data_IF_625659849565
#
_entry.id   IF_625659849565
#
_cell.length_a   1.000
_cell.length_b   1.000
_cell.length_c   1.000
_cell.angle_alpha   90.00
_cell.angle_beta   90.00
_cell.angle_gamma   90.00
#
_symmetry.space_group_name_H-M   'P 1'
#
loop_
_entity.id
_entity.type
_entity.pdbx_description
1 polymer ?
#
# COMPACT_ATOMS: atom_id res chain seq x y z
N UNK A 1 90.00 9.50 -10.24
CA UNK A 1 89.98 10.35 -11.44
C UNK A 1 89.04 11.00 -11.83
N UNK A 2 88.97 12.09 -12.16
CA UNK A 2 88.74 13.31 -12.70
C UNK A 2 87.01 13.02 -13.77
N UNK A 3 86.48 13.90 -14.29
CA UNK A 3 85.83 15.09 -14.38
C UNK A 3 84.10 15.07 -14.28
N UNK A 4 84.06 16.39 -13.30
CA UNK A 4 83.88 17.90 -14.06
C UNK A 4 82.52 17.84 -14.63
N UNK A 5 81.99 18.63 -14.78
CA UNK A 5 81.04 19.86 -15.16
C UNK A 5 79.73 19.70 -16.07
N UNK A 6 78.88 20.62 -15.75
CA UNK A 6 78.37 21.92 -15.94
C UNK A 6 77.33 22.30 -16.48
N UNK A 7 76.56 23.17 -15.83
CA UNK A 7 75.57 24.14 -16.31
C UNK A 7 74.51 23.90 -17.29
N UNK A 8 73.27 24.17 -17.52
CA UNK A 8 72.48 25.43 -17.44
C UNK A 8 71.40 25.73 -16.31
N UNK A 9 71.16 26.94 -16.59
CA UNK A 9 69.92 27.46 -15.99
C UNK A 9 68.72 27.42 -17.06
N UNK A 10 67.77 27.56 -16.86
CA UNK A 10 66.58 28.29 -17.59
C UNK A 10 65.46 27.95 -16.98
N UNK A 11 64.37 28.94 -16.65
CA UNK A 11 63.21 29.85 -16.84
C UNK A 11 62.26 28.89 -16.67
N UNK A 12 61.29 29.43 -14.79
CA UNK A 12 60.30 30.11 -14.98
C UNK A 12 59.23 29.77 -15.73
N UNK A 13 58.44 29.10 -15.36
CA UNK A 13 56.48 28.90 -16.04
C UNK A 13 55.63 28.48 -14.96
N UNK A 14 54.86 29.94 -14.49
CA UNK A 14 54.26 29.18 -13.56
C UNK A 14 52.81 29.52 -14.25
N UNK A 15 51.82 28.64 -14.27
CA UNK A 15 50.54 28.26 -14.76
C UNK A 15 49.44 27.92 -13.80
N UNK A 16 48.99 28.97 -12.94
CA UNK A 16 48.15 29.35 -12.22
C UNK A 16 46.56 28.76 -12.88
N UNK A 17 46.82 27.24 -12.74
CA UNK A 17 45.12 26.28 -13.22
C UNK A 17 44.21 26.59 -12.27
N UNK A 18 43.74 27.16 -12.31
CA UNK A 18 41.85 27.80 -11.74
C UNK A 18 41.19 26.21 -12.19
N UNK A 19 41.18 25.22 -11.09
CA UNK A 19 40.29 24.82 -10.81
C UNK A 19 39.24 25.15 -10.62
N UNK A 20 38.06 25.67 -11.45
CA UNK A 20 36.71 25.68 -10.94
C UNK A 20 36.23 24.30 -10.99
N UNK A 21 35.98 23.64 -9.65
CA UNK A 21 34.79 22.44 -9.31
C UNK A 21 33.54 22.69 -9.41
N UNK A 22 33.16 22.57 -10.58
CA UNK A 22 31.65 22.29 -10.60
C UNK A 22 31.00 21.33 -9.51
N UNK A 23 30.77 21.61 -8.37
CA UNK A 23 29.98 21.10 -7.72
C UNK A 23 28.48 20.58 -8.12
N UNK A 24 28.10 19.58 -8.89
CA UNK A 24 27.28 19.09 -9.14
C UNK A 24 26.50 18.57 -7.94
N UNK A 25 25.29 19.60 -7.43
CA UNK A 25 24.93 19.04 -6.58
C UNK A 25 23.45 18.46 -6.90
N UNK A 26 23.29 17.07 -6.97
CA UNK A 26 22.60 15.81 -7.46
C UNK A 26 21.22 16.48 -6.31
N UNK A 27 20.32 17.08 -7.04
CA UNK A 27 19.19 17.46 -6.50
C UNK A 27 18.05 15.34 -6.32
N UNK A 28 18.87 14.90 -5.62
CA UNK A 28 17.56 13.15 -5.63
C UNK A 28 17.01 13.60 -4.74
N UNK A 29 15.97 14.51 -4.12
CA UNK A 29 15.42 14.44 -3.20
C UNK A 29 13.79 15.29 -3.52
N UNK A 30 13.52 15.14 -5.08
CA UNK A 30 12.18 15.77 -5.36
C UNK A 30 11.03 14.38 -5.48
N UNK A 31 11.82 13.52 -6.11
CA UNK A 31 10.94 12.28 -6.92
C UNK A 31 9.79 11.36 -5.93
N UNK A 32 9.83 11.59 -4.58
CA UNK A 32 8.94 10.94 -3.72
C UNK A 32 7.12 10.38 -3.96
N UNK A 33 7.05 12.36 -4.27
CA UNK A 33 5.54 12.84 -4.03
C UNK A 33 5.10 12.43 -4.58
N UNK A 34 5.47 12.30 -6.11
CA UNK A 34 4.44 11.71 -7.02
C UNK A 34 4.50 10.33 -7.86
N UNK A 35 4.83 10.00 -6.82
CA UNK A 35 4.76 8.43 -7.29
C UNK A 35 3.55 7.55 -6.63
N UNK A 36 2.88 7.32 -7.52
CA UNK A 36 1.95 6.15 -6.77
C UNK A 36 1.90 5.20 -5.78
N UNK A 37 0.97 5.54 -4.64
CA UNK A 37 1.44 4.28 -3.76
C UNK A 37 0.64 3.00 -4.14
N UNK A 38 1.65 1.69 -4.19
CA UNK A 38 1.30 0.91 -4.80
C UNK A 38 0.43 -0.07 -3.60
N UNK A 39 -0.57 -0.56 -3.95
CA UNK A 39 -1.94 -0.77 -2.93
C UNK A 39 -2.51 -2.46 -3.43
N UNK A 40 -2.54 -3.07 -2.26
CA UNK A 40 -2.96 -4.74 -2.54
C UNK A 40 -3.73 -4.62 -1.99
N UNK A 41 -5.06 -5.37 -2.19
CA UNK A 41 -6.53 -5.54 -1.53
C UNK A 41 -6.76 -7.01 -1.65
N UNK A 42 -6.39 -8.17 -0.73
CA UNK A 42 -7.09 -9.63 -0.08
C UNK A 42 -8.32 -9.35 -0.43
N UNK A 43 -8.98 -10.31 -0.72
CA UNK A 43 -10.32 -11.38 -0.22
C UNK A 43 -10.73 -10.66 1.32
N UNK A 44 -11.52 -10.57 1.10
CA UNK A 44 -12.18 -10.09 3.07
C UNK A 44 -12.85 -11.33 3.08
N UNK A 45 -12.56 -12.12 4.29
CA UNK A 45 -13.39 -12.91 5.07
C UNK A 45 -14.87 -12.81 5.17
N UNK A 46 -16.03 -13.91 5.00
CA UNK A 46 -17.12 -13.64 5.15
C UNK A 46 -17.21 -14.95 6.24
N UNK A 47 -18.17 -14.12 7.04
CA UNK A 47 -18.60 -15.11 8.37
C UNK A 47 -19.77 -15.04 8.98
N UNK A 48 -20.53 -15.78 8.76
CA UNK A 48 -21.69 -15.53 9.35
C UNK A 48 -22.30 -16.37 10.49
N UNK A 49 -22.58 -15.72 11.48
CA UNK A 49 -22.92 -16.10 13.01
C UNK A 49 -24.38 -15.70 13.25
N UNK A 50 -25.23 -15.37 12.07
CA UNK A 50 -26.83 -14.91 12.54
C UNK A 50 -28.00 -15.97 12.74
N UNK A 51 -27.35 -17.22 12.45
CA UNK A 51 -28.09 -18.10 12.96
C UNK A 51 -29.15 -18.50 12.42
N UNK A 52 -29.77 -17.77 10.73
CA UNK A 52 -30.40 -18.00 10.23
C UNK A 52 -30.95 -19.27 9.61
N UNK A 53 -32.23 -19.56 9.74
CA UNK A 53 -32.34 -21.30 9.12
C UNK A 53 -32.48 -21.21 7.41
N UNK A 54 -32.33 -20.30 7.02
CA UNK A 54 -32.50 -19.64 5.48
C UNK A 54 -31.13 -20.02 4.95
N UNK A 55 -30.21 -20.90 3.97
CA UNK A 55 -29.12 -20.99 3.49
C UNK A 55 -29.09 -19.99 2.44
N UNK A 56 -28.50 -18.68 2.53
CA UNK A 56 -27.97 -17.50 2.02
C UNK A 56 -26.66 -17.33 1.34
N UNK A 57 -26.07 -18.64 1.26
CA UNK A 57 -24.37 -18.29 1.14
C UNK A 57 -23.90 -18.18 -0.21
N UNK A 58 -24.88 -18.34 -1.21
CA UNK A 58 -24.39 -18.08 -2.88
C UNK A 58 -24.41 -16.56 -2.58
N UNK A 59 -25.70 -15.77 -2.20
CA UNK A 59 -26.09 -14.20 -2.03
C UNK A 59 -24.80 -13.47 -1.55
N UNK A 60 -24.60 -14.40 -0.48
CA UNK A 60 -23.38 -13.38 0.57
C UNK A 60 -22.30 -13.80 -0.27
N UNK A 61 -21.76 -14.63 -0.87
CA UNK A 61 -20.63 -14.97 -2.31
C UNK A 61 -20.58 -13.96 -3.10
N UNK A 62 -21.70 -13.68 -3.94
CA UNK A 62 -22.01 -12.87 -4.73
C UNK A 62 -21.94 -11.26 -4.63
N UNK A 63 -22.71 -10.95 -3.49
CA UNK A 63 -22.51 -9.70 -2.95
C UNK A 63 -20.77 -9.14 -2.23
N UNK A 64 -20.21 -10.72 -1.59
CA UNK A 64 -18.90 -10.24 -1.10
C UNK A 64 -17.84 -10.05 -2.45
N UNK A 65 -18.18 -10.63 -3.68
CA UNK A 65 -17.04 -10.54 -4.83
C UNK A 65 -17.42 -8.98 -5.51
N UNK A 66 -18.95 -8.79 -5.33
CA UNK A 66 -18.96 -7.18 -6.05
C UNK A 66 -18.61 -6.12 -4.80
N UNK A 67 -18.65 -6.60 -3.44
CA UNK A 67 -18.14 -5.92 -2.57
C UNK A 67 -16.41 -5.37 -3.12
N UNK A 68 -15.96 -6.57 -3.08
CA UNK A 68 -14.13 -6.79 -3.23
C UNK A 68 -14.07 -6.25 -4.62
N UNK A 69 -14.93 -6.31 -6.10
CA UNK A 69 -14.28 -5.57 -7.14
C UNK A 69 -14.61 -4.04 -7.17
N UNK A 70 -15.35 -3.52 -6.13
CA UNK A 70 -15.90 -1.76 -6.20
C UNK A 70 -15.12 -1.60 -5.30
N UNK A 71 -14.86 -2.01 -4.28
CA UNK A 71 -13.53 -1.67 -3.40
C UNK A 71 -11.75 -1.65 -4.15
N UNK A 72 -11.31 -2.49 -5.06
CA UNK A 72 -10.13 -2.42 -5.84
C UNK A 72 -10.57 -1.32 -6.65
N UNK A 73 -11.49 -0.99 -7.24
CA UNK A 73 -11.84 0.16 -8.11
C UNK A 73 -11.79 1.46 -7.83
N UNK A 74 -12.71 1.73 -6.41
CA UNK A 74 -12.72 3.24 -5.87
C UNK A 74 -11.94 2.74 -4.78
N UNK A 75 -10.65 2.58 -4.78
CA UNK A 75 -9.54 2.86 -3.61
C UNK A 75 -8.61 3.29 -4.91
N UNK A 76 -8.65 2.75 -6.21
CA UNK A 76 -7.14 3.16 -7.18
C UNK A 76 -8.11 3.89 -8.23
N UNK A 77 -9.26 4.35 -8.04
CA UNK A 77 -9.98 5.69 -9.08
C UNK A 77 -9.16 6.75 -9.07
N UNK A 78 -8.33 7.31 -7.57
CA UNK A 78 -7.31 8.06 -7.89
C UNK A 78 -6.14 7.43 -8.22
N UNK A 79 -5.47 8.34 -9.10
CA UNK A 79 -4.08 8.46 -9.41
C UNK A 79 -3.03 8.05 -8.70
N UNK A 80 -3.47 8.46 -7.62
CA UNK A 80 -1.87 8.83 -6.16
C UNK A 80 -2.35 7.10 -5.57
N UNK A 81 -3.02 6.36 -6.17
CA UNK A 81 -2.91 4.86 -5.88
C UNK A 81 -2.83 3.76 -7.36
N UNK A 82 -1.95 3.03 -7.00
CA UNK A 82 -1.65 1.92 -7.77
C UNK A 82 -2.00 0.83 -7.09
N UNK A 83 -3.08 -0.26 -8.03
CA UNK A 83 -3.63 -1.59 -7.82
C UNK A 83 -2.16 -2.55 -7.98
N UNK A 84 -2.11 -3.22 -6.86
CA UNK A 84 -0.96 -4.37 -6.98
C UNK A 84 -1.47 -5.34 -7.19
N UNK A 85 -2.02 -6.62 -7.95
CA UNK A 85 -2.96 -7.44 -7.84
C UNK A 85 -2.53 -8.37 -6.29
N UNK A 86 -4.02 -8.76 -5.78
CA UNK A 86 -3.44 -9.82 -4.69
C UNK A 86 -3.32 -11.56 -5.35
N UNK A 87 -2.67 -12.44 -4.81
CA UNK A 87 -2.26 -13.29 -5.05
C UNK A 87 -3.57 -14.38 -3.70
N UNK A 88 -4.22 -13.49 -2.99
CA UNK A 88 -4.89 -14.19 -2.20
C UNK A 88 -6.29 -14.41 -2.06
N UNK A 89 -6.57 -15.18 -2.42
CA UNK A 89 -7.98 -15.60 -2.49
C UNK A 89 -8.53 -17.08 -2.44
N UNK A 90 -9.67 -17.37 -1.67
CA UNK A 90 -10.31 -16.99 -0.79
C UNK A 90 -9.67 -17.17 0.59
N UNK A 91 -10.11 -17.21 1.49
CA UNK A 91 -10.15 -16.99 3.25
C UNK A 91 -8.26 -17.12 3.26
N UNK A 92 -8.33 -14.94 2.95
CA UNK A 92 -7.20 -14.87 2.79
C UNK A 92 -6.45 -14.51 4.53
N UNK A 93 -5.49 -14.48 5.38
CA UNK A 93 -5.32 -14.29 6.62
C UNK A 93 -4.98 -13.16 6.66
N UNK A 94 -6.19 -12.67 8.24
CA UNK A 94 -6.05 -11.50 8.68
C UNK A 94 -5.23 -11.53 9.89
N UNK A 95 -4.75 -12.72 10.58
CA UNK A 95 -3.98 -12.47 11.85
C UNK A 95 -3.06 -13.50 11.89
N UNK A 96 -1.93 -13.54 12.89
CA UNK A 96 -0.79 -14.37 13.38
C UNK A 96 0.29 -14.91 12.12
N UNK A 97 0.79 -15.87 12.37
CA UNK A 97 1.86 -15.85 11.42
C UNK A 97 2.05 -15.73 10.09
N UNK A 98 0.55 -16.51 9.55
CA UNK A 98 0.03 -16.60 7.98
C UNK A 98 0.29 -14.97 8.02
N UNK A 99 -0.39 -14.38 8.22
CA UNK A 99 -0.44 -12.81 8.37
C UNK A 99 1.31 -11.92 8.18
N UNK A 100 2.55 -12.36 8.59
CA UNK A 100 4.03 -11.97 8.46
C UNK A 100 4.14 -12.87 7.03
N UNK A 101 3.83 -13.80 6.62
CA UNK A 101 4.30 -14.65 6.00
C UNK A 101 3.41 -13.76 4.48
N UNK A 102 1.70 -13.66 4.82
CA UNK A 102 1.43 -12.84 3.97
C UNK A 102 2.16 -11.12 3.44
N UNK A 103 2.19 -10.60 4.55
CA UNK A 103 2.89 -9.50 4.41
C UNK A 103 4.22 -9.37 3.58
N UNK A 104 4.89 -10.44 3.89
CA UNK A 104 6.18 -10.41 3.13
C UNK A 104 5.95 -10.72 1.64
N UNK A 105 5.11 -11.77 1.44
CA UNK A 105 5.08 -11.92 0.18
C UNK A 105 4.32 -10.67 -1.08
N UNK A 106 3.42 -10.19 0.05
CA UNK A 106 3.00 -8.72 -1.05
C UNK A 106 4.13 -7.89 -1.21
N UNK A 107 4.97 -7.74 -0.45
CA UNK A 107 5.99 -6.43 0.20
C UNK A 107 6.77 -7.18 -1.32
N UNK A 108 7.07 -8.65 -1.42
CA UNK A 108 8.12 -9.23 -2.89
C UNK A 108 6.97 -8.72 -4.31
N UNK A 109 6.16 -8.58 -3.65
CA UNK A 109 5.22 -8.09 -5.49
C UNK A 109 5.04 -6.60 -5.38
N UNK A 110 5.69 -5.89 -4.97
CA UNK A 110 5.82 -4.64 -4.85
C UNK A 110 4.94 -3.64 -4.25
N UNK A 111 4.07 -4.36 -3.40
CA UNK A 111 2.61 -3.58 -2.58
C UNK A 111 3.79 -2.96 -1.65
N UNK A 112 3.44 -1.61 -1.16
CA UNK A 112 3.47 -0.79 0.06
C UNK A 112 2.22 -0.91 0.75
N UNK A 113 1.44 -0.98 1.14
CA UNK A 113 0.45 -1.23 1.62
C UNK A 113 -0.47 -2.77 0.88
N UNK A 114 -0.84 -3.49 2.53
CA UNK A 114 -1.88 -4.51 2.39
C UNK A 114 -2.88 -3.72 2.95
N UNK A 115 -4.22 -4.06 2.15
CA UNK A 115 -5.67 -4.27 3.19
C UNK A 115 -6.48 -5.27 3.10
N UNK A 116 -6.34 -5.75 4.14
CA UNK A 116 -7.13 -6.87 4.72
C UNK A 116 -8.37 -6.61 5.17
N UNK A 117 -9.55 -7.82 5.39
CA UNK A 117 -10.49 -7.55 6.25
C UNK A 117 -11.51 -8.65 6.36
N UNK A 118 -12.36 -8.07 7.25
CA UNK A 118 -13.30 -9.17 7.44
C UNK A 118 -14.54 -8.52 7.43
N UNK A 119 -16.15 -9.18 7.07
CA UNK A 119 -17.09 -9.00 6.88
C UNK A 119 -17.84 -10.10 7.76
N UNK A 120 -18.42 -9.82 8.81
CA UNK A 120 -19.72 -10.43 9.32
C UNK A 120 -20.92 -10.21 9.82
N UNK A 121 -21.74 -11.55 9.27
CA UNK A 121 -23.22 -11.28 9.39
C UNK A 121 -23.62 -11.16 10.89
N UNK A 122 -24.08 -10.62 11.69
CA UNK A 122 -24.39 -11.24 13.39
C UNK A 122 -25.69 -10.97 13.34
N UNK A 123 -26.72 -10.87 12.13
CA UNK A 123 -28.29 -10.87 12.20
C UNK A 123 -28.56 -10.67 10.94
N UNK A 124 -30.16 -10.90 10.62
CA UNK A 124 -30.97 -10.56 9.40
C UNK A 124 -30.61 -9.04 8.56
N UNK A 125 -30.29 -7.91 9.58
CA UNK A 125 -30.21 -7.27 8.94
C UNK A 125 -28.89 -6.46 9.70
N UNK A 126 -27.60 -6.80 10.28
CA UNK A 126 -26.65 -6.08 11.14
C UNK A 126 -25.69 -6.94 10.84
N UNK A 127 -24.65 -6.12 10.04
CA UNK A 127 -23.46 -6.68 9.34
C UNK A 127 -22.38 -6.06 9.94
N UNK A 128 -21.58 -6.40 10.37
CA UNK A 128 -19.93 -5.69 10.60
C UNK A 128 -19.52 -6.10 9.44
N UNK A 129 -18.37 -4.79 9.44
CA UNK A 129 -17.18 -4.86 8.43
C UNK A 129 -15.88 -4.26 9.18
N UNK A 130 -14.46 -4.91 9.70
CA UNK A 130 -13.23 -4.75 10.15
C UNK A 130 -12.35 -5.02 8.98
N UNK A 131 -11.52 -3.84 8.53
CA UNK A 131 -10.51 -3.79 7.78
C UNK A 131 -9.29 -3.01 8.52
N UNK A 132 -8.14 -3.01 7.89
CA UNK A 132 -6.81 -2.90 8.35
C UNK A 132 -5.96 -2.91 7.29
N UNK A 133 -5.32 -1.63 7.60
CA UNK A 133 -4.42 -1.83 6.24
C UNK A 133 -3.00 -1.57 6.77
N UNK A 134 -1.71 -2.55 6.26
CA UNK A 134 -0.86 -2.51 6.72
C UNK A 134 0.30 -2.03 5.92
N UNK A 135 1.25 -1.51 6.06
CA UNK A 135 2.52 -1.53 5.76
C UNK A 135 3.39 -2.33 5.68
N UNK A 136 3.88 -3.23 4.12
CA UNK A 136 4.36 -4.13 4.10
C UNK A 136 5.63 -4.47 4.69
N UNK A 137 6.45 -3.34 4.63
CA UNK A 137 7.93 -3.02 5.27
C UNK A 137 8.27 -2.80 6.61
N UNK A 138 7.07 -1.88 6.85
CA UNK A 138 7.35 -1.90 8.56
C UNK A 138 6.59 -2.68 9.34
N UNK A 139 5.62 -3.56 8.81
CA UNK A 139 4.78 -4.37 8.96
C UNK A 139 3.79 -3.48 10.11
N UNK A 140 3.68 -2.10 10.15
CA UNK A 140 2.79 -1.28 10.96
C UNK A 140 1.58 -0.81 10.27
N UNK A 141 0.70 -0.93 11.16
CA UNK A 141 -0.86 -0.42 10.94
C UNK A 141 -0.94 0.46 10.74
N UNK A 142 -1.31 0.97 9.31
CA UNK A 142 -1.58 2.63 8.93
C UNK A 142 -2.87 2.90 9.54
N UNK A 143 -4.06 2.09 9.08
CA UNK A 143 -4.91 2.65 9.25
C UNK A 143 -6.14 1.20 9.72
N UNK A 144 -7.17 1.37 10.48
CA UNK A 144 -8.02 0.47 11.19
C UNK A 144 -9.22 1.20 11.24
N UNK A 145 -10.26 0.21 10.66
CA UNK A 145 -11.82 0.79 10.84
C UNK A 145 -12.58 -0.21 11.36
N UNK A 146 -13.56 -0.29 11.58
CA UNK A 146 -14.45 -0.89 12.26
C UNK A 146 -15.83 -0.58 12.25
N UNK A 147 -16.66 -0.63 11.35
CA UNK A 147 -18.22 -0.40 11.64
C UNK A 147 -18.91 -1.42 10.87
N UNK A 148 -20.47 -0.98 11.56
CA UNK A 148 -21.97 -1.60 11.38
C UNK A 148 -22.33 -1.17 10.55
N UNK A 149 -22.98 -1.91 9.15
CA UNK A 149 -24.03 -1.71 8.39
C UNK A 149 -25.66 -2.25 8.69
N UNK A 150 -26.51 -2.11 8.42
CA UNK A 150 -27.75 -2.09 7.81
C UNK A 150 -28.17 -2.38 6.72
N UNK A 151 -28.91 -3.74 6.71
CA UNK A 151 -29.74 -4.37 4.96
C UNK A 151 -28.77 -5.45 5.31
N UNK A 152 -29.20 -6.95 4.24
CA UNK A 152 -28.65 -7.54 3.41
C UNK A 152 -29.14 -7.68 2.00
N UNK A 153 -29.39 -6.69 1.65
CA UNK A 153 -29.36 -6.97 0.37
C UNK A 153 -28.28 -5.72 -0.55
N UNK A 154 -28.46 -5.81 -1.97
CA UNK A 154 -27.02 -5.51 -3.04
C UNK A 154 -26.88 -4.01 -2.45
N UNK A 155 -28.44 -3.56 -2.41
CA UNK A 155 -27.61 -1.41 -2.02
C UNK A 155 -26.94 -1.10 -0.66
N UNK A 156 -27.74 -2.05 -0.01
CA UNK A 156 -26.84 -1.92 1.93
C UNK A 156 -25.10 -2.38 1.36
N UNK A 157 -25.07 -3.04 0.93
CA UNK A 157 -23.39 -3.41 0.41
C UNK A 157 -22.76 -3.27 -0.26
N UNK A 158 -23.29 -2.40 -1.25
CA UNK A 158 -22.86 -0.54 -2.20
C UNK A 158 -22.34 0.18 -1.18
N UNK A 159 -23.55 0.72 -0.56
CA UNK A 159 -23.12 1.96 0.35
C UNK A 159 -22.11 1.69 1.76
N UNK A 160 -21.99 0.51 1.70
CA UNK A 160 -20.68 0.15 3.18
C UNK A 160 -19.62 0.22 2.58
N UNK A 161 -19.79 -0.43 1.75
CA UNK A 161 -18.38 -0.31 0.44
C UNK A 161 -17.76 1.14 0.12
N UNK A 162 -18.67 1.62 -0.49
CA UNK A 162 -18.23 3.33 -1.03
C UNK A 162 -18.52 3.68 0.10
N UNK A 163 -18.80 4.24 1.21
CA UNK A 163 -18.26 4.66 2.79
C UNK A 163 -16.76 3.64 3.27
N UNK A 164 -16.35 2.34 2.86
CA UNK A 164 -15.24 2.28 3.40
C UNK A 164 -13.90 2.65 2.16
N UNK A 165 -14.32 2.50 1.59
CA UNK A 165 -13.51 3.23 -0.12
C UNK A 165 -12.54 4.63 0.43
N UNK A 166 -14.20 5.42 1.12
CA UNK A 166 -13.47 6.83 1.12
C UNK A 166 -12.84 6.99 2.28
N UNK A 167 -13.11 6.24 2.89
CA UNK A 167 -12.14 6.05 4.51
C UNK A 167 -10.86 5.48 4.35
N UNK A 168 -10.71 4.54 3.54
CA UNK A 168 -9.49 3.87 3.45
C UNK A 168 -8.91 5.00 2.09
N UNK A 169 -8.96 5.39 1.26
CA UNK A 169 -8.62 6.89 0.60
C UNK A 169 -7.95 7.66 1.40
N UNK A 170 -9.14 8.74 2.18
CA UNK A 170 -9.07 9.62 3.23
C UNK A 170 -7.27 9.03 3.99
N UNK A 171 -7.85 7.76 4.99
CA UNK A 171 -6.57 7.73 5.72
C UNK A 171 -5.31 7.85 5.54
N UNK A 172 -5.14 6.53 4.28
CA UNK A 172 -3.85 6.44 3.59
C UNK A 172 -3.35 7.83 3.14
N UNK A 173 -3.91 8.44 2.04
CA UNK A 173 -3.53 10.15 1.87
C UNK A 173 -2.77 11.18 2.68
N UNK A 174 -3.82 11.04 4.10
CA UNK A 174 -2.88 11.65 5.30
C UNK A 174 -1.54 10.90 5.83
N UNK A 175 -1.40 9.19 5.77
CA UNK A 175 -0.77 9.06 6.42
C UNK A 175 0.55 9.14 5.30
N UNK A 176 0.27 9.42 4.20
CA UNK A 176 1.48 10.02 3.66
C UNK A 176 2.20 11.31 3.67
N UNK A 177 1.40 12.31 3.70
CA UNK A 177 1.78 13.87 3.86
C UNK A 177 2.30 13.94 5.66
N UNK A 178 2.47 12.91 6.04
CA UNK A 178 2.84 13.05 7.40
C UNK A 178 4.41 12.18 7.51
N UNK A 179 5.26 11.67 6.28
CA UNK A 179 5.96 11.10 6.45
C UNK A 179 7.19 12.02 5.60
#
# INVERSE_FOLDING_TARGET
>A
MRHASLHALTTAGLLTGLFLGSSLISDASAATADQALPVSVDDFNYIDTSNEPTDQTAAHEKRLRAFMTALRDDVTADRRFELVPSSCAPNCPTEGPALVDRLREASQAGTQILIIGIVQKLSTLVQNVLTVAVDTTSQRVVFKKFFTFRGDDDEAWQRAERFLSEEVRDRLLKSRSQQ
#
